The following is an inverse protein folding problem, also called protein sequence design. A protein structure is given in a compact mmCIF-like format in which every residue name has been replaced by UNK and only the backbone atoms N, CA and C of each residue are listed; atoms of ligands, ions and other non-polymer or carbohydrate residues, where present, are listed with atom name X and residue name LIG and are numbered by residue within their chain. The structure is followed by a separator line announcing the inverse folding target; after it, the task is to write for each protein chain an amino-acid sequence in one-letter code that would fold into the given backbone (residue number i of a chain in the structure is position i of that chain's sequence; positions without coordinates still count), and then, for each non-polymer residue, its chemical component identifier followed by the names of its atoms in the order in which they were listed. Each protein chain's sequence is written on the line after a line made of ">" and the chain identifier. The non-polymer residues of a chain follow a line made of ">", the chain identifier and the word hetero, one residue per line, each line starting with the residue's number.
data_IF_586146031467
#
_entry.id   IF_586146031467
#
_cell.length_a   1.000
_cell.length_b   1.000
_cell.length_c   1.000
_cell.angle_alpha   90.00
_cell.angle_beta   90.00
_cell.angle_gamma   90.00
#
_symmetry.space_group_name_H-M   'P 1'
#
loop_
_entity.id
_entity.type
_entity.pdbx_description
1 polymer ?
#
# COMPACT_ATOMS: atom_id res chain seq x y z
N UNK A 1 -23.54 -11.65 -22.17
CA UNK A 1 -22.15 -10.79 -21.84
C UNK A 1 -21.42 -11.33 -21.30
N UNK A 2 -19.75 -10.88 -21.87
CA UNK A 2 -19.01 -11.06 -21.14
C UNK A 2 -18.20 -10.73 -19.56
N UNK A 3 -18.17 -11.97 -18.86
CA UNK A 3 -17.64 -11.09 -16.90
C UNK A 3 -17.26 -10.07 -17.06
N UNK A 4 -17.28 -9.13 -16.23
CA UNK A 4 -16.42 -8.01 -16.05
C UNK A 4 -15.60 -8.99 -14.82
N UNK A 5 -13.67 -8.64 -14.99
CA UNK A 5 -12.93 -9.00 -13.57
C UNK A 5 -12.90 -8.32 -12.71
N UNK A 6 -12.75 -8.89 -12.17
CA UNK A 6 -12.46 -8.18 -10.48
C UNK A 6 -10.83 -8.82 -10.06
N UNK A 7 -10.14 -7.73 -9.78
CA UNK A 7 -8.73 -7.76 -9.52
C UNK A 7 -8.50 -7.18 -8.07
N UNK A 8 -8.01 -7.84 -6.97
CA UNK A 8 -7.53 -7.32 -6.74
C UNK A 8 -5.68 -7.29 -6.51
N UNK A 9 -4.85 -5.97 -6.30
CA UNK A 9 -3.36 -6.10 -6.51
C UNK A 9 -2.87 -5.47 -5.53
N UNK A 10 -1.97 -6.67 -4.81
CA UNK A 10 -1.29 -6.21 -3.83
C UNK A 10 0.33 -6.17 -4.01
N UNK A 11 1.02 -4.62 -3.71
CA UNK A 11 2.30 -4.40 -4.23
C UNK A 11 2.87 -4.72 -2.82
N UNK A 12 3.90 -5.76 -2.73
CA UNK A 12 4.64 -6.35 -1.34
C UNK A 12 5.55 -5.38 -1.23
N UNK A 13 5.39 -4.89 0.45
CA UNK A 13 6.59 -4.29 0.89
C UNK A 13 6.15 -2.58 0.11
N UNK A 14 5.33 -1.96 -0.10
CA UNK A 14 5.32 -0.58 -0.71
C UNK A 14 4.11 -0.19 0.37
N UNK A 15 4.77 0.62 1.25
CA UNK A 15 4.37 1.29 1.83
C UNK A 15 4.11 2.82 1.79
N UNK A 16 3.50 4.01 2.81
CA UNK A 16 3.16 5.22 2.72
C UNK A 16 4.43 5.58 4.03
N UNK A 17 5.32 6.41 3.57
CA UNK A 17 5.88 7.15 4.25
C UNK A 17 6.41 8.85 4.53
N UNK A 18 5.66 9.98 4.92
CA UNK A 18 5.95 11.03 5.03
C UNK A 18 7.16 11.54 4.89
N UNK A 19 8.26 10.63 5.39
CA UNK A 19 9.79 10.89 5.01
C UNK A 19 10.45 10.67 3.32
N UNK A 20 10.62 11.70 2.71
CA UNK A 20 11.52 11.23 1.41
C UNK A 20 12.45 10.59 1.52
N UNK A 21 13.26 11.56 2.54
CA UNK A 21 14.73 10.80 2.75
C UNK A 21 15.05 9.40 2.47
N UNK A 22 15.58 8.42 1.69
CA UNK A 22 16.17 6.93 1.66
C UNK A 22 15.05 6.08 1.04
N UNK A 23 13.63 7.00 0.43
CA UNK A 23 12.69 6.50 0.29
C UNK A 23 12.11 5.99 -1.27
N UNK A 24 12.57 4.91 -1.45
CA UNK A 24 12.28 4.74 -2.73
C UNK A 24 10.72 4.88 -3.50
N UNK A 25 9.78 4.59 -2.45
CA UNK A 25 8.25 4.86 -3.15
C UNK A 25 7.88 6.11 -3.58
N UNK A 26 8.69 7.22 -2.41
CA UNK A 26 8.64 8.40 -2.78
C UNK A 26 9.08 9.15 -3.84
N UNK A 27 10.29 8.83 -3.70
CA UNK A 27 11.62 8.99 -4.81
C UNK A 27 11.13 8.18 -6.46
N UNK A 28 10.19 7.54 -6.81
CA UNK A 28 10.07 6.49 -7.76
C UNK A 28 9.52 7.46 -8.73
N UNK A 29 9.10 7.54 -10.09
CA UNK A 29 8.25 7.81 -10.81
C UNK A 29 7.05 7.09 -11.34
N UNK A 30 6.40 7.34 -10.50
CA UNK A 30 4.83 6.42 -10.57
C UNK A 30 3.76 7.32 -10.83
N UNK A 31 3.56 7.15 -12.28
CA UNK A 31 2.58 7.99 -12.67
C UNK A 31 0.97 7.49 -12.83
N UNK A 32 1.16 6.38 -12.93
CA UNK A 32 -0.21 5.47 -12.98
C UNK A 32 -0.44 4.83 -11.24
N UNK A 33 -0.01 5.05 -10.03
CA UNK A 33 -0.16 4.53 -8.84
C UNK A 33 -0.68 6.29 -8.56
N UNK A 34 0.16 7.19 -8.94
CA UNK A 34 -0.25 8.42 -8.69
C UNK A 34 -1.54 9.05 -9.03
N UNK A 35 -1.60 8.47 -10.14
CA UNK A 35 -3.17 9.18 -11.26
C UNK A 35 -4.33 8.35 -10.48
N UNK A 36 -3.74 7.10 -9.77
CA UNK A 36 -5.24 6.19 -9.48
C UNK A 36 -5.70 6.72 -8.12
N UNK A 37 -4.64 7.39 -7.21
CA UNK A 37 -4.75 7.65 -6.09
C UNK A 37 -5.46 9.55 -5.98
N UNK A 38 -5.04 9.80 -7.16
CA UNK A 38 -5.33 11.32 -7.12
C UNK A 38 -7.28 11.26 -7.83
N UNK A 39 -7.21 10.20 -8.34
CA UNK A 39 -8.54 9.95 -9.23
C UNK A 39 -9.67 9.36 -8.33
N UNK A 40 -9.32 8.29 -7.78
CA UNK A 40 -10.58 7.42 -6.92
C UNK A 40 -10.42 7.09 -5.56
N UNK A 41 -11.29 7.14 -5.30
CA UNK A 41 -11.19 6.64 -3.75
C UNK A 41 -10.15 6.02 -3.06
N UNK A 42 -9.45 6.58 -1.69
CA UNK A 42 -8.18 6.09 -1.17
C UNK A 42 -8.32 6.31 -0.07
N UNK A 43 -8.22 5.23 1.16
CA UNK A 43 -7.43 5.26 2.36
C UNK A 43 -6.53 4.59 2.62
N UNK A 44 -5.76 5.25 4.03
CA UNK A 44 -4.54 4.60 4.07
C UNK A 44 -5.11 3.63 5.20
N UNK A 45 -4.53 2.37 4.99
CA UNK A 45 -4.45 1.30 6.01
C UNK A 45 -3.32 0.76 6.95
N UNK A 46 -3.35 0.08 8.30
CA UNK A 46 -2.75 0.06 9.15
C UNK A 46 -2.48 -1.79 8.68
N UNK A 47 -0.93 -1.67 8.57
CA UNK A 47 -0.44 -3.15 8.21
C UNK A 47 0.83 -3.63 9.10
N UNK A 48 0.20 -3.55 10.44
CA UNK A 48 1.42 -3.92 11.40
C UNK A 48 0.96 -3.65 12.77
N UNK A 49 1.37 -4.19 13.70
CA UNK A 49 1.07 -4.38 15.62
C UNK A 49 -0.11 -5.01 15.13
N UNK A 50 -0.86 -4.29 16.31
CA UNK A 50 -2.04 -4.85 17.04
C UNK A 50 -3.26 -4.72 16.04
N UNK A 51 -3.28 -4.18 14.89
CA UNK A 51 -4.07 -4.12 13.53
C UNK A 51 -4.38 -5.00 12.64
N UNK A 52 -3.21 -5.73 13.00
CA UNK A 52 -2.89 -6.92 12.27
C UNK A 52 -2.91 -8.32 13.52
N UNK A 53 -3.20 -8.09 14.12
CA UNK A 53 -2.69 -9.69 15.20
C UNK A 53 -1.38 -10.07 16.00
N UNK A 54 -0.03 -8.93 15.69
CA UNK A 54 0.85 -8.66 16.12
C UNK A 54 1.13 -8.13 17.38
N UNK A 55 2.02 -7.99 18.00
CA UNK A 55 2.44 -7.09 19.35
C UNK A 55 2.77 -5.80 18.76
N UNK A 56 2.16 -4.84 19.57
CA UNK A 56 2.62 -3.47 19.36
C UNK A 56 3.82 -3.12 18.78
N UNK A 57 4.65 -2.41 17.90
CA UNK A 57 5.21 -1.76 17.53
C UNK A 57 5.96 -2.71 16.73
N UNK A 58 5.43 -3.88 16.15
CA UNK A 58 5.84 -4.88 15.19
C UNK A 58 5.82 -4.98 14.07
N UNK A 59 6.52 -4.78 13.08
CA UNK A 59 6.34 -4.58 11.87
C UNK A 59 5.62 -5.64 11.16
N UNK A 60 4.77 -5.62 10.14
CA UNK A 60 3.79 -6.44 9.61
C UNK A 60 5.68 -7.45 8.40
N UNK A 61 4.45 -8.54 7.86
CA UNK A 61 5.45 -9.33 7.02
C UNK A 61 3.98 -10.05 5.73
N UNK A 62 4.80 -10.84 4.77
CA UNK A 62 3.24 -11.29 4.04
C UNK A 62 2.88 -12.42 4.47
N UNK A 63 2.87 -12.63 5.65
CA UNK A 63 1.96 -14.20 5.97
C UNK A 63 1.05 -13.59 6.96
N UNK A 64 1.54 -12.67 7.75
CA UNK A 64 -0.10 -11.76 8.57
C UNK A 64 -0.78 -10.62 7.97
#
# INVERSE_FOLDING_TARGET
>A
MAKKPYVLLIMDGFGLNDNPKANAVAQANTPVLDGLVKQYPFVKGAASGLAVGLPDGQMGNSEV
#
